data_IF_201744975845
#
_entry.id   IF_201744975845
#
_cell.length_a   1.000
_cell.length_b   1.000
_cell.length_c   1.000
_cell.angle_alpha   90.00
_cell.angle_beta   90.00
_cell.angle_gamma   90.00
#
_symmetry.space_group_name_H-M   'P 1'
#
loop_
_entity.id
_entity.type
_entity.pdbx_description
1 polymer ?
#
# COMPACT_ATOMS: atom_id res chain seq x y z
N UNK A 1 -19.03 0.51 1.12
CA UNK A 1 -18.67 -0.43 1.42
C UNK A 1 -19.46 -0.76 2.82
N UNK A 2 -19.94 -1.77 2.87
CA UNK A 2 -20.70 -1.70 3.91
C UNK A 2 -20.25 -3.31 4.63
N UNK A 3 -19.04 -3.72 5.36
CA UNK A 3 -18.27 -4.94 5.49
C UNK A 3 -18.67 -5.57 6.76
N UNK A 4 -19.57 -4.71 7.64
CA UNK A 4 -20.52 -5.66 8.99
C UNK A 4 -21.91 -4.87 9.09
N UNK A 5 -22.36 -4.53 7.89
CA UNK A 5 -23.45 -3.89 7.92
C UNK A 5 -24.66 -4.70 7.27
N UNK A 6 -25.52 -5.52 7.64
CA UNK A 6 -26.63 -6.35 6.98
C UNK A 6 -28.06 -5.35 6.41
N UNK A 7 -27.73 -3.90 6.79
CA UNK A 7 -29.05 -3.36 6.92
C UNK A 7 -29.04 -3.09 5.49
N UNK A 8 -27.58 -2.71 4.70
CA UNK A 8 -28.04 -2.37 2.98
C UNK A 8 -28.48 -3.19 2.39
N UNK A 9 -28.89 -4.90 3.07
CA UNK A 9 -29.12 -5.91 2.26
C UNK A 9 -30.85 -5.92 2.34
N UNK A 10 -31.37 -5.65 3.07
CA UNK A 10 -32.48 -5.33 4.06
C UNK A 10 -33.14 -4.33 3.53
N UNK A 11 -32.48 -2.86 2.95
CA UNK A 11 -32.94 -1.37 2.79
C UNK A 11 -33.12 -1.83 1.10
N UNK A 12 -32.17 -2.51 1.16
CA UNK A 12 -31.98 -2.88 -0.71
C UNK A 12 -33.19 -3.45 -1.40
N UNK A 13 -33.55 -4.81 -0.49
CA UNK A 13 -34.58 -5.46 -1.02
C UNK A 13 -36.38 -4.81 -0.44
N UNK A 14 -35.81 -4.02 0.34
CA UNK A 14 -37.08 -3.33 0.72
C UNK A 14 -37.50 -2.39 -0.48
N UNK A 15 -36.65 -1.44 -1.24
CA UNK A 15 -36.90 -0.52 -1.94
C UNK A 15 -37.24 -1.14 -3.49
N UNK A 16 -36.79 -2.45 -3.88
CA UNK A 16 -37.20 -3.53 -4.63
C UNK A 16 -38.58 -4.00 -4.59
N UNK A 17 -39.16 -4.37 -3.42
CA UNK A 17 -40.55 -4.45 -3.21
C UNK A 17 -41.50 -3.39 -3.15
N UNK A 18 -41.04 -1.93 -3.19
CA UNK A 18 -41.86 -0.64 -3.37
C UNK A 18 -42.15 -0.56 -4.87
N UNK A 19 -41.04 -1.32 -5.55
CA UNK A 19 -40.72 -0.71 -6.33
C UNK A 19 -40.08 0.56 -7.02
N UNK A 20 -39.38 1.29 -6.22
CA UNK A 20 -38.17 2.31 -6.38
C UNK A 20 -36.73 1.76 -6.88
N UNK A 21 -36.30 0.62 -6.94
CA UNK A 21 -35.40 0.35 -7.31
C UNK A 21 -35.78 -1.23 -8.04
N UNK A 22 -35.89 -1.12 -9.71
CA UNK A 22 -35.89 -2.46 -10.50
C UNK A 22 -35.34 -3.56 -10.38
N UNK A 23 -35.90 -4.70 -10.38
CA UNK A 23 -34.60 -6.22 -10.24
C UNK A 23 -33.79 -5.98 -11.42
N UNK A 24 -34.20 -5.48 -12.44
CA UNK A 24 -33.27 -5.08 -13.86
C UNK A 24 -32.18 -4.76 -13.09
N UNK A 25 -32.41 -3.58 -12.88
CA UNK A 25 -30.79 -3.08 -12.11
C UNK A 25 -30.14 -3.64 -10.85
N UNK A 26 -31.07 -4.71 -10.68
CA UNK A 26 -30.38 -5.49 -9.79
C UNK A 26 -29.55 -6.42 -10.00
N UNK A 27 -29.96 -7.19 -10.99
CA UNK A 27 -29.50 -8.20 -12.16
C UNK A 27 -28.24 -7.51 -13.00
N UNK A 28 -28.58 -6.42 -13.34
CA UNK A 28 -27.02 -5.59 -14.26
C UNK A 28 -25.80 -5.87 -13.05
N UNK A 29 -26.11 -5.79 -11.72
CA UNK A 29 -24.98 -5.50 -10.77
C UNK A 29 -24.72 -6.74 -10.59
N UNK A 30 -25.56 -7.86 -10.38
CA UNK A 30 -25.00 -9.25 -9.88
C UNK A 30 -24.22 -9.39 -11.31
N UNK A 31 -24.68 -9.46 -12.03
CA UNK A 31 -24.17 -9.96 -13.77
C UNK A 31 -22.71 -9.18 -13.89
N UNK A 32 -22.09 -7.99 -13.42
CA UNK A 32 -21.58 -7.35 -13.58
C UNK A 32 -20.02 -7.81 -12.39
N UNK A 33 -20.69 -8.39 -11.06
CA UNK A 33 -19.85 -8.84 -10.76
C UNK A 33 -19.44 -10.33 -10.79
N UNK A 34 -19.91 -11.50 -11.15
CA UNK A 34 -20.22 -12.21 -11.23
C UNK A 34 -19.34 -12.51 -13.37
N UNK A 35 -19.73 -11.86 -14.00
CA UNK A 35 -19.09 -11.55 -15.21
C UNK A 35 -17.12 -11.24 -14.63
N UNK A 36 -16.63 -10.36 -13.83
CA UNK A 36 -15.52 -10.32 -12.95
C UNK A 36 -14.99 -12.31 -12.79
N UNK A 37 -16.03 -12.42 -11.07
CA UNK A 37 -15.52 -13.67 -11.38
C UNK A 37 -15.28 -15.06 -12.54
N UNK A 38 -16.02 -15.04 -13.36
CA UNK A 38 -15.71 -15.86 -14.58
C UNK A 38 -14.48 -15.51 -15.15
N UNK A 39 -14.02 -14.13 -15.61
CA UNK A 39 -13.19 -14.02 -16.53
C UNK A 39 -11.67 -14.41 -15.43
N UNK A 40 -11.95 -14.48 -14.21
CA UNK A 40 -11.07 -14.53 -13.66
C UNK A 40 -10.92 -16.01 -13.00
N UNK A 41 -11.65 -16.87 -13.58
CA UNK A 41 -11.64 -18.69 -13.59
C UNK A 41 -11.75 -18.39 -11.92
N UNK A 42 -12.24 -17.78 -11.10
CA UNK A 42 -12.33 -18.09 -9.33
C UNK A 42 -13.56 -19.10 -8.96
N UNK A 43 -14.62 -19.77 -10.43
CA UNK A 43 -15.30 -20.89 -9.72
C UNK A 43 -14.25 -22.41 -10.26
N UNK A 44 -13.59 -22.05 -11.01
CA UNK A 44 -12.97 -23.60 -11.18
C UNK A 44 -11.59 -23.26 -11.00
N UNK A 45 -10.95 -22.41 -10.12
CA UNK A 45 -9.78 -22.16 -9.65
C UNK A 45 -10.29 -20.89 -8.13
N UNK A 46 -10.54 -21.24 -7.45
CA UNK A 46 -10.86 -20.32 -6.08
C UNK A 46 -9.89 -19.85 -5.21
N UNK A 47 -8.58 -20.80 -4.89
CA UNK A 47 -7.26 -21.03 -4.41
C UNK A 47 -6.54 -20.34 -5.45
N UNK A 48 -5.18 -19.76 -4.82
CA UNK A 48 -3.83 -19.64 -5.20
C UNK A 48 -2.74 -20.46 -4.73
N UNK A 49 -1.91 -21.26 -4.92
CA UNK A 49 -0.84 -21.55 -4.68
C UNK A 49 0.32 -20.52 -4.75
N UNK A 50 0.94 -20.26 -3.85
CA UNK A 50 1.95 -19.45 -3.46
C UNK A 50 3.17 -19.77 -4.32
N UNK A 51 3.24 -21.21 -4.40
CA UNK A 51 4.24 -21.70 -5.36
C UNK A 51 4.17 -21.30 -6.96
N UNK A 52 3.39 -21.30 -7.38
CA UNK A 52 2.48 -20.42 -8.75
C UNK A 52 3.61 -19.23 -9.36
N UNK A 53 3.94 -18.45 -8.32
CA UNK A 53 4.38 -16.71 -8.24
C UNK A 53 5.70 -16.60 -7.58
N UNK A 54 6.68 -17.37 -8.76
CA UNK A 54 8.22 -17.62 -7.55
C UNK A 54 8.57 -15.92 -7.66
N UNK A 55 8.02 -15.07 -8.79
CA UNK A 55 8.76 -13.84 -8.77
C UNK A 55 7.88 -12.64 -7.69
N UNK A 56 6.94 -13.44 -7.13
CA UNK A 56 6.29 -12.83 -5.57
C UNK A 56 7.32 -12.36 -4.62
N UNK A 57 7.47 -11.32 -4.38
CA UNK A 57 8.84 -10.76 -3.19
C UNK A 57 10.05 -11.09 -3.70
N UNK A 58 10.13 -11.38 -5.01
CA UNK A 58 11.95 -11.96 -5.88
C UNK A 58 12.52 -10.32 -5.95
N UNK A 59 13.58 -10.53 -5.49
CA UNK A 59 14.74 -9.46 -5.98
C UNK A 59 14.44 -8.41 -7.39
N UNK A 60 13.94 -9.31 -8.07
CA UNK A 60 13.51 -8.52 -9.18
C UNK A 60 12.15 -7.74 -9.06
N UNK A 61 11.07 -8.00 -8.61
CA UNK A 61 9.99 -7.11 -7.62
C UNK A 61 10.98 -5.70 -6.83
N UNK A 62 11.28 -6.52 -5.95
CA UNK A 62 12.25 -5.17 -4.99
C UNK A 62 13.06 -4.26 -5.81
N UNK A 63 13.22 -4.11 -6.88
CA UNK A 63 14.36 -3.63 -7.90
C UNK A 63 13.58 -2.63 -8.51
N UNK A 64 12.27 -3.46 -9.04
CA UNK A 64 11.05 -2.91 -9.68
C UNK A 64 10.29 -1.41 -8.31
N UNK A 65 10.37 -1.70 -7.42
CA UNK A 65 9.44 -0.94 -6.97
C UNK A 65 10.08 0.23 -6.60
N UNK A 66 11.63 -0.13 -5.91
CA UNK A 66 12.54 0.96 -5.77
C UNK A 66 12.88 1.72 -7.07
N UNK A 67 13.01 1.35 -8.11
CA UNK A 67 13.19 2.41 -9.20
C UNK A 67 11.54 3.17 -9.05
N UNK A 68 10.74 2.50 -9.28
CA UNK A 68 9.17 3.17 -9.01
C UNK A 68 9.16 4.40 -8.16
N UNK A 69 9.86 4.01 -6.65
CA UNK A 69 9.99 4.72 -5.88
C UNK A 69 10.84 6.02 -5.60
N UNK A 70 12.15 5.81 -6.69
CA UNK A 70 13.24 7.05 -6.67
C UNK A 70 12.77 7.57 -7.69
N UNK A 71 11.80 7.29 -9.11
CA UNK A 71 11.26 8.07 -10.39
C UNK A 71 10.03 8.84 -9.59
N UNK A 72 9.04 8.66 -8.66
CA UNK A 72 8.05 9.13 -7.87
C UNK A 72 8.75 10.05 -6.97
N UNK A 73 9.74 10.32 -6.35
CA UNK A 73 10.33 11.16 -5.62
C UNK A 73 10.47 12.87 -7.02
N UNK A 74 9.75 14.03 -6.37
CA UNK A 74 9.98 15.14 -7.05
C UNK A 74 10.78 16.38 -5.79
N UNK A 75 11.31 17.04 -6.65
CA UNK A 75 12.57 18.01 -5.91
C UNK A 75 11.66 19.01 -6.14
N UNK A 76 10.95 19.72 -5.31
CA UNK A 76 10.23 20.99 -4.82
C UNK A 76 11.04 22.27 -5.32
N UNK A 77 12.12 22.14 -3.75
CA UNK A 77 13.30 23.22 -4.11
C UNK A 77 14.12 22.97 -3.42
N UNK A 78 15.65 23.54 -4.23
CA UNK A 78 16.59 22.96 -3.96
C UNK A 78 17.72 25.03 -4.46
N UNK A 79 17.23 25.49 -3.83
CA UNK A 79 17.98 26.86 -3.34
C UNK A 79 18.95 26.34 -2.66
N UNK A 80 20.48 27.69 -3.65
CA UNK A 80 21.53 27.41 -3.06
C UNK A 80 22.25 25.98 -3.34
N UNK A 81 21.94 24.98 -4.38
CA UNK A 81 22.19 23.72 -4.51
C UNK A 81 22.69 22.33 -3.29
N UNK A 82 21.63 22.59 -2.38
CA UNK A 82 22.12 21.81 -1.42
C UNK A 82 22.25 20.60 -1.80
N UNK A 83 21.17 20.05 -2.27
CA UNK A 83 21.15 19.05 -2.56
C UNK A 83 21.53 18.53 -3.97
N UNK A 84 22.43 17.72 -4.44
CA UNK A 84 22.88 16.14 -3.39
C UNK A 84 23.62 16.74 -2.34
N UNK A 85 23.03 15.71 -1.55
CA UNK A 85 24.52 15.94 -0.19
C UNK A 85 25.74 15.90 -0.91
N UNK A 86 26.61 16.53 -0.27
CA UNK A 86 28.37 16.21 -0.48
C UNK A 86 27.98 15.07 0.49
N UNK A 87 29.20 14.38 0.04
CA UNK A 87 29.51 12.94 0.72
C UNK A 87 30.28 13.43 2.33
N UNK A 88 30.24 12.94 3.39
CA UNK A 88 30.52 13.89 4.35
C UNK A 88 29.90 14.20 5.04
N UNK A 89 28.61 15.02 4.48
CA UNK A 89 27.88 16.31 5.13
C UNK A 89 27.40 15.76 6.24
N UNK A 90 27.39 16.83 7.52
CA UNK A 90 26.36 16.59 8.60
C UNK A 90 25.04 16.75 8.21
N UNK A 91 24.53 15.79 8.92
CA UNK A 91 23.30 16.23 8.77
C UNK A 91 22.22 15.85 9.80
N UNK A 92 21.58 16.41 10.07
CA UNK A 92 20.79 16.46 11.39
C UNK A 92 19.34 15.96 11.30
N UNK A 93 19.17 14.87 11.88
CA UNK A 93 17.81 14.25 11.65
C UNK A 93 16.87 14.48 12.41
N UNK A 94 15.44 14.71 12.13
CA UNK A 94 14.74 15.75 13.43
C UNK A 94 13.39 14.70 13.12
N UNK A 95 12.45 14.59 14.58
CA UNK A 95 11.01 14.84 14.50
C UNK A 95 10.73 13.06 13.89
N UNK A 96 9.07 12.64 14.79
CA UNK A 96 8.69 11.22 15.16
C UNK A 96 8.78 10.37 14.12
N UNK A 97 9.05 11.25 12.87
CA UNK A 97 8.83 10.09 11.71
C UNK A 97 9.91 9.49 11.34
N UNK A 98 11.41 10.30 11.81
CA UNK A 98 12.42 9.84 10.92
C UNK A 98 13.05 8.16 11.26
N UNK A 99 12.85 8.03 12.85
CA UNK A 99 12.74 6.64 13.06
C UNK A 99 11.71 5.64 12.99
N UNK A 100 10.49 5.46 12.34
CA UNK A 100 9.39 4.71 12.17
C UNK A 100 9.23 4.17 10.69
N UNK A 101 9.37 2.89 10.75
CA UNK A 101 8.85 2.10 9.72
C UNK A 101 6.95 2.15 9.38
N UNK A 102 6.12 2.37 10.69
CA UNK A 102 5.03 2.67 10.54
C UNK A 102 4.49 3.68 9.65
N UNK A 103 5.49 4.75 9.74
CA UNK A 103 5.15 6.46 8.85
C UNK A 103 5.99 6.20 7.71
N UNK A 104 6.82 5.12 7.35
CA UNK A 104 6.81 4.82 5.89
C UNK A 104 6.06 3.85 5.00
N UNK A 105 5.75 3.16 5.80
CA UNK A 105 4.79 2.19 5.11
C UNK A 105 2.92 2.58 5.47
N UNK A 106 2.19 3.37 6.44
CA UNK A 106 1.42 3.80 6.24
C UNK A 106 0.41 2.21 6.69
N UNK A 107 -0.98 2.84 6.85
CA UNK A 107 -2.05 1.85 6.79
C UNK A 107 -2.63 1.31 5.61
N UNK A 108 -2.73 -0.31 5.40
CA UNK A 108 -2.88 -0.98 4.23
C UNK A 108 -1.55 -1.37 3.81
N UNK A 109 -0.70 -1.60 4.28
CA UNK A 109 0.52 -2.01 3.82
C UNK A 109 0.61 -3.14 4.24
N UNK A 110 0.82 -3.39 5.38
CA UNK A 110 1.27 -4.09 6.33
C UNK A 110 0.51 -5.03 7.16
N UNK A 111 -0.51 -4.09 7.89
CA UNK A 111 -1.58 -4.39 8.60
C UNK A 111 -2.42 -3.15 8.37
N UNK A 112 -3.86 -3.27 9.10
CA UNK A 112 -5.01 -2.33 8.93
C UNK A 112 -4.07 -0.80 8.63
N UNK A 113 -4.13 -0.51 10.16
CA UNK A 113 -3.52 0.49 10.99
C UNK A 113 -1.86 0.90 10.15
N UNK A 114 -1.44 0.08 10.26
CA UNK A 114 0.03 -0.15 10.23
C UNK A 114 0.90 -0.38 11.29
N UNK A 115 0.34 -0.38 12.31
CA UNK A 115 0.50 -1.00 13.39
C UNK A 115 1.53 -1.70 13.78
N UNK A 116 1.28 -2.70 12.97
CA UNK A 116 2.61 -3.84 13.36
C UNK A 116 3.77 -3.98 12.04
N UNK A 117 3.89 -2.57 11.15
CA UNK A 117 4.70 -2.14 10.26
C UNK A 117 6.69 -2.46 10.90
N UNK A 118 6.39 -1.60 11.99
CA UNK A 118 7.75 -2.61 12.89
C UNK A 118 8.52 -3.61 12.83
N UNK A 119 7.32 -4.71 13.20
CA UNK A 119 6.96 -6.00 12.81
C UNK A 119 7.54 -6.58 11.82
N UNK A 120 7.11 -6.22 11.36
CA UNK A 120 7.12 -6.85 9.09
C UNK A 120 8.24 -6.59 8.56
N UNK A 121 8.35 -4.96 8.77
CA UNK A 121 9.53 -4.47 7.98
C UNK A 121 10.66 -4.21 8.27
N UNK A 122 11.05 -5.07 9.74
CA UNK A 122 12.19 -4.49 10.83
C UNK A 122 13.65 -4.81 9.79
N UNK A 123 13.47 -5.64 8.43
CA UNK A 123 14.67 -5.69 7.87
C UNK A 123 15.24 -4.73 6.96
N UNK A 124 13.90 -3.75 6.57
CA UNK A 124 13.87 -2.34 6.19
C UNK A 124 14.67 -1.21 7.12
N UNK A 125 15.70 -0.92 6.22
CA UNK A 125 15.74 0.69 6.75
C UNK A 125 14.55 1.99 7.16
N UNK A 126 14.35 2.77 8.20
CA UNK A 126 14.23 3.68 8.50
C UNK A 126 14.48 5.07 7.62
N UNK A 127 13.97 5.95 7.64
CA UNK A 127 14.94 6.99 6.49
C UNK A 127 16.43 7.82 7.55
N UNK A 128 16.44 7.69 9.18
CA UNK A 128 17.51 7.53 9.89
C UNK A 128 18.35 6.96 9.65
N UNK A 129 17.61 5.13 9.51
CA UNK A 129 18.95 5.03 9.25
C UNK A 129 20.05 4.84 7.96
N UNK A 130 18.83 4.88 6.90
CA UNK A 130 19.16 5.03 5.10
C UNK A 130 20.13 6.42 5.09
N UNK A 131 19.84 7.25 6.30
CA UNK A 131 20.36 8.77 5.83
C UNK A 131 21.74 8.25 6.79
N UNK A 132 22.20 7.78 7.63
CA UNK A 132 23.23 7.15 8.26
C UNK A 132 24.07 6.40 7.40
N UNK A 133 23.68 5.30 7.02
CA UNK A 133 23.69 4.13 5.86
C UNK A 133 24.56 5.59 5.09
N UNK A 134 24.11 6.41 4.51
CA UNK A 134 24.31 7.05 2.78
C UNK A 134 25.58 7.91 3.34
N UNK A 135 25.34 8.79 4.51
CA UNK A 135 26.14 9.63 5.30
C UNK A 135 27.14 9.57 5.26
N UNK A 136 27.72 8.50 6.51
CA UNK A 136 28.59 7.71 7.36
C UNK A 136 28.47 8.14 8.51
N UNK A 137 27.53 9.29 9.17
CA UNK A 137 27.48 9.69 10.31
C UNK A 137 26.12 10.72 10.28
N UNK A 138 24.63 10.33 11.41
CA UNK A 138 24.23 11.18 11.37
C UNK A 138 23.68 11.36 12.73
N UNK A 139 23.93 12.76 13.70
CA UNK A 139 23.38 13.02 14.97
C UNK A 139 21.85 13.20 14.73
N UNK A 140 21.38 12.35 16.14
CA UNK A 140 20.00 12.47 16.03
C UNK A 140 20.09 13.60 17.11
N UNK A 141 19.41 14.12 17.48
CA UNK A 141 18.66 15.22 18.60
C UNK A 141 17.16 15.12 18.93
#
# INVERSE_FOLDING_TARGET
MTPYEWSFCIDLKNLVEEGEVSMERIDDAVRRILRMKFRLNLFERPYWSPSEYSDFGSDKHALVARKAAEESITLLKNEGGILPLQTGAKVLVVGPNANSMRTLNGGWTLSWQGEKADVYAGEYNTILEAVIQRAGHARIS
#
